data_IF_573020715200
#
_entry.id   IF_573020715200
#
_cell.length_a   1.000
_cell.length_b   1.000
_cell.length_c   1.000
_cell.angle_alpha   90.00
_cell.angle_beta   90.00
_cell.angle_gamma   90.00
#
_symmetry.space_group_name_H-M   'P 1'
#
loop_
_entity.id
_entity.type
_entity.pdbx_description
1 polymer ?
#
# COMPACT_ATOMS: atom_id res chain seq x y z
N UNK A 1 -6.80 18.34 -7.23
CA UNK A 1 -6.89 17.39 -5.99
C UNK A 1 -5.98 17.95 -4.83
N UNK A 2 -6.54 18.50 -3.83
CA UNK A 2 -5.80 18.76 -2.73
C UNK A 2 -5.56 17.90 -0.81
N UNK A 3 -4.41 17.57 -0.51
CA UNK A 3 -4.29 16.81 0.43
C UNK A 3 -3.68 17.61 1.45
N UNK A 4 -4.12 17.83 2.61
CA UNK A 4 -3.51 18.00 4.11
C UNK A 4 -3.27 17.17 4.78
N UNK A 5 -2.33 17.20 5.35
CA UNK A 5 -1.87 16.25 6.51
C UNK A 5 -0.85 17.10 7.53
N UNK A 6 -0.81 16.41 9.10
CA UNK A 6 0.28 17.61 10.00
C UNK A 6 1.73 16.98 9.05
N UNK A 7 2.11 17.69 9.76
CA UNK A 7 3.75 18.48 9.17
C UNK A 7 4.51 17.47 9.59
N UNK A 8 4.26 16.42 10.68
CA UNK A 8 5.31 15.47 11.76
C UNK A 8 4.25 14.08 11.14
N UNK A 9 3.60 13.72 10.30
CA UNK A 9 3.05 12.65 9.85
C UNK A 9 4.14 11.38 9.61
N UNK A 10 5.02 12.02 8.64
CA UNK A 10 6.26 11.35 8.17
C UNK A 10 5.70 10.59 6.79
N UNK A 11 6.84 9.96 6.13
CA UNK A 11 6.58 9.12 5.08
C UNK A 11 7.05 7.61 5.27
N UNK A 12 6.99 6.36 5.13
CA UNK A 12 7.30 5.36 4.92
C UNK A 12 6.89 4.65 3.59
N UNK A 13 7.34 4.63 2.49
CA UNK A 13 7.29 4.20 1.51
C UNK A 13 7.83 2.70 0.94
N UNK A 14 8.92 2.50 2.46
CA UNK A 14 9.36 0.99 2.50
C UNK A 14 8.17 -0.09 2.19
N UNK A 15 7.25 0.38 2.40
CA UNK A 15 6.09 -0.85 3.35
C UNK A 15 5.48 -1.19 1.90
N UNK A 16 5.31 -0.81 1.18
CA UNK A 16 4.88 -0.46 -0.45
C UNK A 16 6.15 -1.88 -1.36
N UNK A 17 7.02 -1.14 -0.86
CA UNK A 17 8.10 -1.73 -1.97
C UNK A 17 8.12 -3.14 -1.38
N UNK A 18 8.33 -3.75 0.23
CA UNK A 18 8.55 -4.52 0.68
C UNK A 18 6.87 -5.67 0.13
N UNK A 19 5.70 -5.60 0.15
CA UNK A 19 4.62 -5.95 -0.49
C UNK A 19 4.62 -6.32 -1.67
N UNK A 20 5.29 -5.75 -2.44
CA UNK A 20 5.42 -5.55 -3.47
C UNK A 20 4.62 -4.57 -4.62
N UNK A 21 4.15 -3.52 -3.69
CA UNK A 21 3.07 -2.77 -4.21
C UNK A 21 1.77 -2.95 -3.32
N UNK A 22 0.85 -2.74 -3.90
CA UNK A 22 -0.93 -2.52 -3.39
C UNK A 22 -1.15 -4.01 -3.78
N UNK A 23 -2.29 -4.10 -2.83
CA UNK A 23 -2.79 -5.54 -2.50
C UNK A 23 -3.46 -6.29 -3.82
N UNK A 24 -3.94 -4.92 -4.38
CA UNK A 24 -4.96 -4.52 -5.97
C UNK A 24 -4.51 -3.86 -6.70
N UNK A 25 -4.47 -3.81 -7.93
CA UNK A 25 -4.40 -3.44 -9.16
C UNK A 25 -5.51 -2.30 -9.56
N UNK A 26 -5.44 -1.52 -10.14
CA UNK A 26 -7.00 -0.97 -10.92
C UNK A 26 -6.18 -0.88 -12.67
N UNK A 27 -6.80 -1.33 -13.53
CA UNK A 27 -6.42 -1.60 -14.62
C UNK A 27 -7.70 -1.29 -15.48
N UNK A 28 -7.49 -0.63 -16.78
CA UNK A 28 -8.85 -0.51 -17.42
C UNK A 28 -8.80 -1.56 -18.57
N UNK A 29 -10.64 -1.87 -18.17
CA UNK A 29 -11.62 -2.91 -18.47
C UNK A 29 -11.34 -2.20 -20.30
N UNK A 30 -11.48 -3.67 -21.27
CA UNK A 30 -11.85 -3.31 -22.32
C UNK A 30 -12.82 -2.92 -23.07
N UNK A 31 -13.91 -2.43 -22.17
CA UNK A 31 -15.14 -1.50 -22.46
C UNK A 31 -15.03 -0.48 -22.32
N UNK A 32 -14.17 0.28 -21.95
CA UNK A 32 -13.80 1.76 -21.30
C UNK A 32 -13.86 2.23 -20.09
N UNK A 33 -14.09 0.83 -18.93
CA UNK A 33 -14.19 0.98 -17.91
C UNK A 33 -12.29 0.86 -17.34
N UNK A 34 -12.96 0.22 -15.72
CA UNK A 34 -11.77 0.22 -14.52
C UNK A 34 -12.37 -1.19 -14.05
N UNK A 35 -11.21 -1.88 -13.83
CA UNK A 35 -11.51 -3.50 -13.24
C UNK A 35 -10.59 -3.26 -11.67
N UNK A 36 -10.91 -3.89 -10.66
CA UNK A 36 -10.18 -3.78 -9.65
C UNK A 36 -9.73 -5.32 -9.61
N UNK A 37 -8.35 -5.59 -9.47
CA UNK A 37 -8.21 -7.09 -9.56
C UNK A 37 -6.79 -7.34 -8.57
N UNK A 38 -6.67 -8.61 -8.09
CA UNK A 38 -5.81 -8.82 -7.04
C UNK A 38 -4.33 -8.51 -7.69
N UNK A 39 -3.31 -8.26 -7.06
CA UNK A 39 -2.22 -8.11 -7.71
C UNK A 39 -1.55 -9.45 -7.09
N UNK A 40 -1.04 -10.53 -7.88
CA UNK A 40 -0.55 -12.00 -7.88
C UNK A 40 0.82 -12.07 -7.63
N UNK A 41 1.52 -10.85 -7.51
CA UNK A 41 2.92 -10.64 -6.86
C UNK A 41 3.06 -10.43 -5.40
N UNK A 42 1.56 -9.80 -4.65
CA UNK A 42 1.79 -9.13 -3.80
C UNK A 42 2.28 -10.24 -2.25
N UNK A 43 3.05 -9.53 -1.79
CA UNK A 43 3.36 -10.32 -0.24
C UNK A 43 2.91 -9.52 1.01
N UNK A 44 2.00 -10.54 1.18
CA UNK A 44 1.39 -9.76 2.87
C UNK A 44 2.79 -9.81 4.06
N UNK A 45 2.29 -8.87 4.64
CA UNK A 45 2.56 -8.76 5.88
C UNK A 45 2.61 -9.56 7.10
N UNK A 46 3.40 -10.35 7.74
CA UNK A 46 2.96 -11.26 9.05
C UNK A 46 2.39 -10.34 9.87
N UNK A 47 2.04 -11.10 11.04
CA UNK A 47 1.70 -10.13 12.19
C UNK A 47 2.95 -9.73 12.85
N UNK A 48 3.91 -9.89 13.38
CA UNK A 48 4.86 -9.91 13.64
C UNK A 48 5.76 -8.76 12.77
N UNK A 49 5.09 -8.82 11.84
CA UNK A 49 6.17 -7.40 10.79
C UNK A 49 5.24 -6.60 10.86
N UNK A 50 3.98 -6.54 10.74
CA UNK A 50 3.30 -5.05 11.40
C UNK A 50 3.18 -4.75 12.48
N UNK A 51 3.35 -5.26 13.78
CA UNK A 51 3.99 -5.40 15.16
C UNK A 51 5.21 -4.51 15.08
N UNK A 52 6.29 -5.12 14.26
CA UNK A 52 7.48 -4.08 14.23
C UNK A 52 7.74 -3.47 13.69
N UNK A 53 6.59 -2.89 12.73
CA UNK A 53 6.45 -1.46 12.22
C UNK A 53 5.90 -0.16 13.04
N UNK A 54 4.71 -0.82 14.00
CA UNK A 54 4.14 0.08 14.74
C UNK A 54 5.28 0.36 15.98
N UNK A 55 5.86 -0.40 17.03
CA UNK A 55 7.42 -0.01 17.57
C UNK A 55 8.23 0.83 17.47
N UNK A 56 8.31 0.76 15.68
CA UNK A 56 9.30 2.21 15.41
C UNK A 56 8.92 3.62 14.92
N UNK A 57 7.58 3.76 15.00
CA UNK A 57 6.60 4.92 15.23
C UNK A 57 5.92 5.34 16.39
N UNK A 58 6.26 4.78 17.48
CA UNK A 58 6.01 5.16 18.68
C UNK A 58 7.13 5.53 19.67
#
# INVERSE_FOLDING_TARGET
>A
MVFVYPSDSGQDYAIIEASNGMRHRVIASADGGWSLIDNAVYKPRTGEQADALMKKYA
#
